data_IF_139532375819
#
_entry.id   IF_139532375819
#
_cell.length_a   1.000
_cell.length_b   1.000
_cell.length_c   1.000
_cell.angle_alpha   90.00
_cell.angle_beta   90.00
_cell.angle_gamma   90.00
#
_symmetry.space_group_name_H-M   'P 1'
#
loop_
_entity.id
_entity.type
_entity.pdbx_description
1 polymer ?
#
# COMPACT_ATOMS: atom_id res chain seq x y z
N UNK A 1 0.60 -1.20 -30.83
CA UNK A 1 0.36 -0.21 -29.34
C UNK A 1 -0.71 -0.01 -28.52
N UNK A 2 -1.85 0.61 -29.21
CA UNK A 2 -2.97 0.81 -29.00
C UNK A 2 -4.00 -0.55 -28.78
N UNK A 3 -3.47 -1.11 -29.20
CA UNK A 3 -4.83 -2.61 -29.25
C UNK A 3 -4.30 -3.72 -28.03
N UNK A 4 -3.12 -3.40 -27.70
CA UNK A 4 -2.73 -4.76 -26.74
C UNK A 4 -2.93 -3.93 -25.10
N UNK A 5 -2.95 -2.56 -25.23
CA UNK A 5 -3.15 -2.23 -23.70
C UNK A 5 -4.71 -2.30 -23.20
N UNK A 6 -5.83 -1.66 -24.83
CA UNK A 6 -7.22 -2.17 -24.47
C UNK A 6 -7.55 -3.56 -24.30
N UNK A 7 -6.70 -4.59 -24.98
CA UNK A 7 -7.32 -6.53 -24.43
C UNK A 7 -6.82 -5.93 -22.89
N UNK A 8 -5.30 -5.75 -21.87
CA UNK A 8 -5.25 -5.95 -21.19
C UNK A 8 -6.29 -5.30 -20.05
N UNK A 9 -6.35 -3.97 -20.29
CA UNK A 9 -7.83 -3.17 -19.57
C UNK A 9 -8.98 -4.28 -19.57
N UNK A 10 -9.38 -4.95 -20.70
CA UNK A 10 -10.62 -5.25 -20.72
C UNK A 10 -10.70 -6.63 -19.86
N UNK A 11 -9.41 -7.78 -19.96
CA UNK A 11 -9.11 -9.08 -19.11
C UNK A 11 -8.95 -8.55 -17.63
N UNK A 12 -8.34 -6.92 -16.86
CA UNK A 12 -8.20 -6.86 -16.04
C UNK A 12 -9.57 -6.57 -15.40
N UNK A 13 -10.50 -5.71 -15.71
CA UNK A 13 -12.10 -5.73 -15.70
C UNK A 13 -12.56 -6.84 -15.42
N UNK A 14 -12.42 -7.94 -16.27
CA UNK A 14 -13.27 -9.09 -16.10
C UNK A 14 -12.70 -9.90 -14.78
N UNK A 15 -11.24 -9.83 -15.05
CA UNK A 15 -11.21 -10.46 -13.53
C UNK A 15 -11.34 -9.93 -11.90
N UNK A 16 -11.18 -8.56 -12.11
CA UNK A 16 -12.00 -8.04 -11.25
C UNK A 16 -13.43 -8.05 -11.00
N UNK A 17 -14.44 -8.36 -11.85
CA UNK A 17 -15.59 -8.47 -11.63
C UNK A 17 -15.75 -10.03 -10.83
N UNK A 18 -14.78 -10.72 -11.48
CA UNK A 18 -14.82 -12.25 -11.22
C UNK A 18 -14.55 -12.14 -9.86
N UNK A 19 -13.89 -11.84 -9.35
CA UNK A 19 -13.10 -11.30 -7.73
C UNK A 19 -14.09 -10.98 -6.76
N UNK A 20 -15.19 -9.91 -7.49
CA UNK A 20 -16.05 -9.05 -6.67
C UNK A 20 -17.38 -10.23 -6.50
N UNK A 21 -17.52 -10.86 -7.73
CA UNK A 21 -18.86 -11.94 -7.86
C UNK A 21 -18.60 -13.41 -6.54
N UNK A 22 -17.11 -13.99 -6.72
CA UNK A 22 -16.39 -14.65 -5.49
C UNK A 22 -16.52 -14.17 -4.13
N UNK A 23 -16.32 -12.96 -3.96
CA UNK A 23 -16.68 -12.44 -2.33
C UNK A 23 -18.27 -12.09 -2.11
N UNK A 24 -19.04 -12.02 -2.89
CA UNK A 24 -20.24 -12.18 -2.57
C UNK A 24 -20.95 -13.25 -2.25
N UNK A 25 -21.12 -14.01 -3.31
CA UNK A 25 -21.08 -15.52 -2.76
C UNK A 25 -20.49 -16.09 -1.54
N UNK A 26 -19.60 -15.83 -1.39
CA UNK A 26 -18.92 -15.91 0.12
C UNK A 26 -19.54 -14.86 1.04
N UNK A 27 -20.43 -14.01 0.75
CA UNK A 27 -21.06 -13.48 1.35
C UNK A 27 -22.72 -14.32 1.72
N UNK A 28 -23.06 -14.11 0.84
CA UNK A 28 -24.12 -15.12 0.37
C UNK A 28 -25.64 -14.63 0.80
N UNK A 29 -25.43 -13.02 -0.01
CA UNK A 29 -26.57 -12.22 0.53
C UNK A 29 -27.91 -12.31 0.04
N UNK A 30 -29.08 -12.63 0.65
CA UNK A 30 -30.25 -13.48 0.44
C UNK A 30 -30.81 -12.16 -1.03
N UNK A 31 -31.87 -13.10 -1.71
CA UNK A 31 -32.28 -12.57 -2.68
C UNK A 31 -32.87 -10.70 -2.47
N UNK A 32 -33.33 -10.29 -1.46
CA UNK A 32 -33.76 -8.98 -1.28
C UNK A 32 -32.81 -8.40 -0.77
N UNK A 33 -31.67 -8.13 -0.23
CA UNK A 33 -31.29 -8.13 0.49
C UNK A 33 -30.75 -6.93 -0.19
N UNK A 34 -30.35 -5.42 0.35
CA UNK A 34 -29.83 -4.30 -0.29
C UNK A 34 -28.08 -4.55 0.04
N UNK A 35 -27.24 -4.68 -0.63
CA UNK A 35 -25.95 -5.06 -0.80
C UNK A 35 -25.12 -3.41 -0.99
N UNK A 36 -24.51 -2.56 0.18
CA UNK A 36 -23.57 -1.47 0.08
C UNK A 36 -22.26 -2.03 0.15
N UNK A 37 -21.23 -1.82 -0.41
CA UNK A 37 -19.88 -1.87 -0.56
C UNK A 37 -19.07 -0.46 -0.19
N UNK A 38 -17.82 -0.57 0.74
CA UNK A 38 -16.67 0.23 0.35
C UNK A 38 -16.02 0.02 0.04
N UNK A 39 -15.26 0.58 -0.37
CA UNK A 39 -14.06 0.64 -1.46
C UNK A 39 -13.27 1.48 -1.38
N UNK A 40 -12.08 0.63 -1.00
CA UNK A 40 -10.71 1.44 -1.02
C UNK A 40 -9.67 1.57 -2.05
N UNK A 41 -9.21 2.98 -2.64
CA UNK A 41 -8.56 3.19 -3.61
C UNK A 41 -7.27 3.73 -3.10
N UNK A 42 -6.20 3.61 -3.53
CA UNK A 42 -5.08 4.14 -3.95
C UNK A 42 -5.55 6.12 -3.50
N UNK A 43 -5.07 6.75 -2.83
CA UNK A 43 -4.82 8.36 -2.75
C UNK A 43 -4.96 9.39 -4.41
N UNK A 44 -4.00 9.02 -5.17
CA UNK A 44 -4.27 9.79 -6.09
C UNK A 44 -4.82 8.92 -7.25
N UNK A 45 -6.01 8.73 -7.57
CA UNK A 45 -6.71 7.77 -8.93
C UNK A 45 -7.10 8.62 -9.75
N UNK A 46 -6.75 8.18 -10.76
CA UNK A 46 -7.60 8.88 -11.88
C UNK A 46 -8.97 8.81 -12.33
N UNK A 47 -9.84 9.31 -12.79
CA UNK A 47 -11.31 9.76 -13.27
C UNK A 47 -11.45 8.69 -13.73
N UNK A 48 -10.58 8.06 -14.81
CA UNK A 48 -11.28 6.42 -15.55
C UNK A 48 -10.95 5.57 -14.96
N UNK A 49 -9.81 5.54 -13.90
CA UNK A 49 -9.44 4.22 -12.90
C UNK A 49 -10.57 4.24 -12.25
N UNK A 50 -11.28 5.51 -11.48
CA UNK A 50 -12.87 5.67 -10.30
C UNK A 50 -14.10 4.89 -11.63
N UNK A 51 -13.91 5.19 -12.63
CA UNK A 51 -15.06 5.40 -13.46
C UNK A 51 -15.24 3.61 -13.85
N UNK A 52 -13.64 2.52 -14.12
CA UNK A 52 -13.85 1.24 -13.91
C UNK A 52 -13.95 0.77 -12.78
N UNK A 53 -13.54 1.21 -11.52
CA UNK A 53 -13.73 0.54 -10.19
C UNK A 53 -15.50 0.53 -10.32
N UNK A 54 -16.05 1.51 -10.28
CA UNK A 54 -17.65 1.80 -10.24
C UNK A 54 -18.49 1.03 -11.33
N UNK A 55 -17.47 0.72 -12.30
CA UNK A 55 -17.84 -0.19 -13.84
C UNK A 55 -18.11 -1.86 -13.29
N UNK A 56 -17.12 -2.16 -12.13
CA UNK A 56 -17.15 -3.18 -11.86
C UNK A 56 -18.07 -3.91 -11.22
N UNK A 57 -18.20 -2.64 -9.94
CA UNK A 57 -19.24 -3.56 -9.06
C UNK A 57 -20.44 -3.18 -9.85
N UNK A 58 -21.46 -2.33 -10.76
CA UNK A 58 -22.42 -2.32 -11.29
C UNK A 58 -22.95 -3.55 -11.79
N UNK A 59 -24.33 -3.82 -10.78
CA UNK A 59 -25.07 -4.73 -11.23
C UNK A 59 -24.60 -5.87 -10.14
N UNK A 60 -23.48 -5.90 -9.17
CA UNK A 60 -23.12 -6.68 -8.15
C UNK A 60 -23.72 -6.23 -6.82
N UNK A 61 -23.69 -4.47 -6.56
CA UNK A 61 -23.76 -4.11 -5.77
C UNK A 61 -25.19 -3.04 -5.48
N UNK A 62 -25.60 -2.75 -5.06
CA UNK A 62 -26.50 -1.28 -4.73
C UNK A 62 -26.27 -0.03 -4.79
N UNK A 63 -25.65 0.00 -3.98
CA UNK A 63 -24.45 1.42 -3.81
C UNK A 63 -23.32 1.30 -3.27
N UNK A 64 -22.36 2.11 -3.22
CA UNK A 64 -20.60 2.27 -3.20
C UNK A 64 -20.24 3.87 -2.57
N UNK A 65 -19.88 3.33 -1.17
CA UNK A 65 -18.89 4.36 -0.90
C UNK A 65 -17.58 4.24 -1.30
N UNK A 66 -16.73 5.30 -1.55
CA UNK A 66 -15.01 5.16 -2.04
C UNK A 66 -14.61 5.84 -1.15
N UNK A 67 -13.20 5.42 -0.44
CA UNK A 67 -12.21 5.71 0.65
C UNK A 67 -11.03 5.65 0.58
N UNK A 68 -10.48 6.55 0.26
CA UNK A 68 -8.58 6.72 0.52
C UNK A 68 -8.43 5.36 1.41
N UNK A 69 -6.83 4.55 0.95
CA UNK A 69 -6.57 3.40 1.74
C UNK A 69 -5.93 4.22 3.60
N UNK A 70 -5.08 4.96 3.48
CA UNK A 70 -4.76 5.67 4.24
C UNK A 70 -5.98 6.00 5.19
N UNK A 71 -7.41 6.67 5.07
CA UNK A 71 -8.31 7.30 5.54
C UNK A 71 -8.73 5.75 6.20
N UNK A 72 -9.26 4.58 5.47
CA UNK A 72 -9.67 3.36 6.03
C UNK A 72 -8.80 2.72 6.97
N UNK A 73 -7.55 2.68 6.91
CA UNK A 73 -6.72 2.63 8.02
C UNK A 73 -6.88 2.97 9.43
N UNK A 74 -6.39 5.00 9.04
CA UNK A 74 -7.00 5.27 9.97
C UNK A 74 -8.16 5.23 10.89
N UNK A 75 -9.60 5.13 10.26
CA UNK A 75 -10.65 4.77 10.97
C UNK A 75 -10.56 3.35 11.68
N UNK A 76 -10.30 2.75 11.22
CA UNK A 76 -9.92 1.26 11.76
C UNK A 76 -9.78 1.10 12.89
N UNK A 77 -8.53 1.76 13.22
CA UNK A 77 -7.70 1.94 14.24
C UNK A 77 -7.99 3.39 15.12
N UNK A 78 -8.99 4.14 14.94
CA UNK A 78 -9.42 5.03 15.60
C UNK A 78 -8.34 5.96 15.37
N UNK A 79 -7.50 6.39 14.84
CA UNK A 79 -6.69 7.21 14.73
C UNK A 79 -6.83 8.44 13.78
N UNK A 80 -8.26 9.13 13.97
CA UNK A 80 -8.79 10.09 13.00
C UNK A 80 -8.61 11.25 13.24
N UNK A 81 -8.27 11.55 14.38
CA UNK A 81 -8.36 13.19 14.96
C UNK A 81 -7.17 14.28 14.18
N UNK A 82 -5.91 13.14 14.45
CA UNK A 82 -4.73 14.12 13.74
C UNK A 82 -3.54 12.93 13.65
N UNK A 83 -3.26 12.33 12.16
CA UNK A 83 -2.38 11.09 11.85
C UNK A 83 -1.75 11.30 10.76
N UNK A 84 -0.11 11.28 10.45
CA UNK A 84 0.09 10.77 8.85
C UNK A 84 0.15 9.13 9.07
N UNK A 85 -1.00 8.47 7.82
CA UNK A 85 -0.94 7.05 7.66
C UNK A 85 -0.26 7.25 6.63
N UNK A 86 0.69 6.10 6.02
CA UNK A 86 1.44 5.90 5.45
C UNK A 86 1.46 4.20 4.87
N UNK A 87 1.01 4.13 3.96
CA UNK A 87 0.02 2.75 3.41
C UNK A 87 0.93 2.51 2.19
N UNK A 88 2.45 1.61 2.74
CA UNK A 88 3.30 0.65 2.07
C UNK A 88 2.56 -0.36 1.23
N UNK A 89 1.79 -0.29 0.03
CA UNK A 89 1.44 -1.19 -0.53
C UNK A 89 1.97 -2.12 -1.81
N UNK A 90 1.67 -2.86 -2.53
CA UNK A 90 2.26 -3.47 -3.51
C UNK A 90 2.91 -2.49 -4.93
N UNK A 91 2.07 -2.05 -5.73
CA UNK A 91 1.68 -0.96 -6.59
C UNK A 91 2.28 0.50 -6.15
N UNK A 92 1.94 0.73 -4.92
CA UNK A 92 1.94 2.06 -5.02
C UNK A 92 2.04 2.33 -3.07
N UNK A 93 2.38 3.67 -2.90
CA UNK A 93 2.88 4.15 -1.19
C UNK A 93 1.92 5.45 -1.49
N UNK A 94 1.19 5.18 -0.62
CA UNK A 94 -0.10 6.62 0.01
C UNK A 94 -0.06 6.79 1.45
N UNK A 95 0.24 8.06 1.02
CA UNK A 95 0.01 9.23 2.32
C UNK A 95 -0.67 10.01 2.59
N UNK A 96 -1.50 10.11 3.89
CA UNK A 96 -2.62 10.77 4.07
C UNK A 96 -2.20 11.70 5.19
N UNK A 97 -2.50 13.12 5.56
CA UNK A 97 -2.73 13.39 6.87
C UNK A 97 -4.13 13.72 7.29
N UNK A 98 -4.67 13.20 8.47
CA UNK A 98 -6.21 12.97 8.57
C UNK A 98 -6.45 13.94 10.05
N UNK A 99 -7.14 14.44 9.63
CA UNK A 99 -8.28 15.91 10.36
C UNK A 99 -9.40 15.37 10.56
N UNK A 100 -10.18 13.92 11.28
CA UNK A 100 -11.38 13.78 11.68
C UNK A 100 -12.27 13.81 10.40
N UNK A 101 -11.97 13.98 9.27
CA UNK A 101 -12.85 14.48 7.77
C UNK A 101 -11.60 13.73 6.63
N UNK A 102 -12.74 13.21 5.60
CA UNK A 102 -12.37 12.60 4.28
C UNK A 102 -11.04 13.82 4.58
N UNK A 103 -9.61 13.32 3.43
CA UNK A 103 -8.93 13.62 3.54
C UNK A 103 -8.68 14.35 1.87
N UNK A 104 -8.74 15.33 1.86
CA UNK A 104 -8.63 16.33 0.37
C UNK A 104 -7.76 16.10 -0.47
N UNK A 105 -7.47 15.86 -1.74
CA UNK A 105 -6.14 15.86 -2.81
C UNK A 105 -5.11 16.84 -2.30
N UNK A 106 -4.93 17.60 -1.52
CA UNK A 106 -3.48 18.52 -0.71
C UNK A 106 -3.74 18.03 0.78
N UNK A 107 -4.11 16.60 1.46
CA UNK A 107 -3.68 16.28 2.22
C UNK A 107 -3.18 14.90 2.31
N UNK A 108 -3.19 14.56 0.81
CA UNK A 108 -2.83 13.13 0.73
C UNK A 108 -1.41 13.10 -0.85
N UNK A 109 -0.68 12.17 -0.72
CA UNK A 109 0.55 12.51 -1.58
C UNK A 109 0.94 10.68 -2.26
N UNK A 110 0.49 10.10 -3.25
CA UNK A 110 0.73 9.04 -3.86
C UNK A 110 2.23 8.94 -4.39
N UNK A 111 3.16 7.82 -3.94
CA UNK A 111 4.09 7.47 -5.23
C UNK A 111 4.32 6.28 -5.39
N UNK A 112 5.09 5.93 -6.29
CA UNK A 112 4.72 4.45 -7.27
C UNK A 112 6.04 3.90 -6.88
N UNK A 113 6.66 4.18 -5.98
CA UNK A 113 7.94 3.35 -5.04
C UNK A 113 7.43 2.39 -4.10
N UNK A 114 6.66 1.35 -3.90
CA UNK A 114 6.39 0.22 -3.56
C UNK A 114 6.90 -1.10 -3.57
N UNK A 115 6.29 -1.73 -3.15
CA UNK A 115 6.25 -3.47 -2.91
C UNK A 115 7.07 -3.79 -4.17
N UNK A 116 6.32 -3.43 -5.41
CA UNK A 116 6.63 -4.46 -6.92
C UNK A 116 8.08 -3.30 -7.09
N UNK A 117 8.16 -1.97 -7.25
CA UNK A 117 9.52 -1.27 -7.56
C UNK A 117 10.63 -2.04 -6.76
N UNK A 118 10.15 -2.43 -5.38
CA UNK A 118 11.41 -3.08 -4.44
C UNK A 118 11.71 -4.08 -5.11
N UNK A 119 10.68 -5.46 -5.66
CA UNK A 119 10.80 -6.69 -6.06
C UNK A 119 12.09 -6.22 -7.48
N UNK A 120 11.85 -4.91 -7.98
CA UNK A 120 12.59 -4.89 -9.16
C UNK A 120 14.10 -4.36 -9.39
N UNK A 121 14.10 -3.38 -7.73
CA UNK A 121 15.62 -2.79 -7.43
C UNK A 121 16.56 -4.40 -7.13
N UNK A 122 16.00 -4.99 -6.07
CA UNK A 122 16.55 -6.19 -5.75
C UNK A 122 16.98 -7.10 -7.24
N UNK A 123 16.11 -7.89 -7.47
CA UNK A 123 16.15 -8.68 -8.58
C UNK A 123 17.05 -7.52 -9.80
N UNK A 124 17.06 -6.31 -10.21
CA UNK A 124 18.69 -5.54 -10.54
C UNK A 124 19.77 -5.98 -9.93
N UNK A 125 19.45 -5.48 -8.37
CA UNK A 125 20.91 -5.47 -7.39
C UNK A 125 21.45 -7.13 -7.91
N UNK A 126 20.94 -8.26 -7.78
CA UNK A 126 21.36 -9.67 -7.82
C UNK A 126 22.01 -10.27 -9.66
N UNK A 127 20.76 -9.56 -10.30
CA UNK A 127 21.77 -9.70 -11.70
C UNK A 127 22.55 -9.04 -11.77
N UNK A 128 23.63 -7.99 -11.42
CA UNK A 128 24.42 -7.10 -11.09
C UNK A 128 25.34 -8.31 -10.28
N UNK A 129 25.45 -8.19 -9.27
CA UNK A 129 26.40 -9.13 -8.90
C UNK A 129 26.77 -10.26 -8.77
N UNK A 130 25.19 -11.25 -9.66
CA UNK A 130 25.73 -12.80 -10.09
C UNK A 130 25.27 -12.53 -11.29
N UNK A 131 25.83 -12.36 -12.48
CA UNK A 131 25.68 -12.23 -14.06
C UNK A 131 25.36 -13.08 -14.42
N UNK A 132 24.49 -13.79 -15.24
CA UNK A 132 23.71 -14.92 -15.85
C UNK A 132 22.94 -15.52 -14.92
N UNK A 133 22.06 -14.74 -14.26
CA UNK A 133 21.91 -15.41 -12.78
C UNK A 133 19.92 -15.73 -13.61
N UNK A 134 19.70 -16.75 -13.39
CA UNK A 134 17.99 -17.13 -13.82
C UNK A 134 17.05 -16.57 -12.50
N UNK A 135 16.49 -15.56 -12.66
CA UNK A 135 15.28 -15.24 -11.23
C UNK A 135 14.44 -14.89 -12.18
N UNK A 136 13.14 -15.18 -11.14
CA UNK A 136 11.79 -15.02 -11.54
C UNK A 136 11.44 -13.72 -10.51
N UNK A 137 10.31 -13.08 -11.02
CA UNK A 137 9.65 -11.69 -10.05
C UNK A 137 9.55 -12.64 -8.93
N UNK A 138 8.78 -13.47 -9.08
CA UNK A 138 7.99 -14.15 -7.94
C UNK A 138 9.00 -14.83 -6.66
N UNK A 139 10.15 -15.26 -7.35
CA UNK A 139 11.19 -16.14 -6.42
C UNK A 139 11.95 -14.58 -5.59
N UNK A 140 12.01 -13.42 -6.36
CA UNK A 140 13.20 -11.95 -5.60
C UNK A 140 11.66 -11.43 -4.78
N UNK A 141 10.11 -11.63 -5.18
CA UNK A 141 9.43 -10.91 -4.34
C UNK A 141 8.89 -11.86 -2.98
N UNK A 142 9.12 -13.71 -2.83
CA UNK A 142 8.92 -14.52 -1.54
C UNK A 142 10.58 -14.01 -0.91
N UNK A 143 11.49 -13.67 -1.68
CA UNK A 143 13.08 -13.62 -0.44
C UNK A 143 12.28 -12.16 0.09
N UNK A 144 11.87 -11.24 -0.32
CA UNK A 144 12.03 -10.05 0.33
C UNK A 144 11.03 -10.05 1.12
N UNK A 145 9.97 -10.91 0.67
CA UNK A 145 8.69 -10.94 1.67
C UNK A 145 9.11 -11.90 3.32
N UNK A 146 9.97 -12.66 2.93
CA UNK A 146 10.50 -13.63 4.15
C UNK A 146 11.74 -13.09 5.00
N UNK A 147 12.70 -11.77 3.74
CA UNK A 147 13.60 -11.55 4.88
C UNK A 147 14.18 -10.19 4.78
N UNK A 148 13.06 -9.07 4.06
CA UNK A 148 13.26 -7.47 4.53
C UNK A 148 13.51 -6.61 5.66
N UNK A 149 14.65 -6.37 5.98
CA UNK A 149 15.06 -5.45 6.69
C UNK A 149 15.69 -4.40 6.25
N UNK A 150 15.96 -3.30 7.08
CA UNK A 150 17.03 -1.90 6.37
C UNK A 150 17.07 -1.55 8.45
N UNK A 151 18.59 -1.05 8.08
CA UNK A 151 19.10 -0.61 9.47
C UNK A 151 20.33 -1.95 9.67
N UNK A 152 21.37 -1.53 10.88
CA UNK A 152 21.65 -2.90 11.67
C UNK A 152 22.60 -3.43 10.81
N UNK A 153 23.03 -4.78 11.76
CA UNK A 153 24.35 -5.38 11.20
C UNK A 153 23.38 -6.03 9.88
N UNK A 154 24.52 -6.38 8.68
CA UNK A 154 24.36 -7.39 7.78
C UNK A 154 23.70 -8.69 8.05
N UNK A 155 22.74 -8.97 7.55
CA UNK A 155 21.89 -10.68 7.90
C UNK A 155 22.94 -11.41 6.94
N UNK A 156 22.55 -12.72 6.99
CA UNK A 156 23.02 -13.90 5.73
C UNK A 156 21.36 -14.27 5.37
N UNK A 157 21.41 -14.04 4.21
CA UNK A 157 19.70 -14.42 3.58
C UNK A 157 20.62 -15.85 2.26
N UNK A 158 20.56 -16.73 2.65
CA UNK A 158 20.97 -17.68 1.46
C UNK A 158 19.84 -18.33 1.03
N UNK A 159 19.94 -18.01 -0.85
CA UNK A 159 19.00 -18.72 -1.72
C UNK A 159 19.69 -19.40 -2.78
N UNK A 160 19.04 -20.10 -3.01
CA UNK A 160 19.39 -20.89 -4.62
C UNK A 160 19.42 -20.33 -5.66
N UNK A 161 20.59 -19.92 -6.48
CA UNK A 161 20.47 -19.26 -7.67
C UNK A 161 20.55 -20.25 -8.63
N UNK A 162 19.94 -20.41 -9.81
CA UNK A 162 20.59 -21.26 -11.12
C UNK A 162 21.64 -19.83 -12.41
N UNK A 163 22.93 -19.70 -11.77
CA UNK A 163 23.97 -19.03 -12.57
C UNK A 163 24.13 -20.00 -13.72
N UNK A 164 24.44 -19.58 -15.26
CA UNK A 164 24.44 -20.33 -16.18
C UNK A 164 24.35 -21.92 -16.49
N UNK A 165 23.24 -22.24 -15.71
CA UNK A 165 22.26 -23.84 -15.86
C UNK A 165 23.15 -24.41 -14.62
N UNK A 166 23.71 -23.98 -13.99
CA UNK A 166 24.43 -24.33 -12.13
C UNK A 166 23.85 -23.98 -11.25
N UNK A 167 23.09 -25.00 -10.39
CA UNK A 167 22.90 -24.34 -8.77
C UNK A 167 24.02 -23.75 -8.12
N UNK A 168 23.93 -22.77 -7.56
CA UNK A 168 24.52 -22.36 -6.52
C UNK A 168 23.75 -21.61 -5.55
N UNK A 169 24.37 -21.71 -3.77
CA UNK A 169 23.85 -21.26 -3.02
C UNK A 169 24.81 -19.86 -2.64
N UNK A 170 24.13 -18.70 -2.53
CA UNK A 170 24.22 -17.76 -2.72
C UNK A 170 23.87 -16.28 -1.56
N UNK A 171 25.06 -15.96 -0.68
CA UNK A 171 24.01 -14.53 0.32
C UNK A 171 23.44 -13.53 -0.42
N UNK A 172 22.36 -13.18 -0.37
CA UNK A 172 21.90 -12.12 -0.63
C UNK A 172 21.63 -10.72 -0.06
N UNK A 173 21.92 -10.72 1.24
CA UNK A 173 21.66 -10.19 2.69
C UNK A 173 21.66 -8.63 2.49
N UNK A 174 22.81 -8.51 1.98
CA UNK A 174 23.12 -7.18 1.54
C UNK A 174 22.55 -6.73 0.73
N UNK A 175 22.29 -7.32 -0.48
CA UNK A 175 21.03 -6.63 -1.95
C UNK A 175 19.67 -6.20 -0.82
N UNK A 176 19.14 -7.67 -0.41
CA UNK A 176 18.11 -7.16 0.71
C UNK A 176 17.89 -5.65 1.16
N UNK A 177 18.96 -5.32 1.70
CA UNK A 177 19.27 -4.36 2.77
C UNK A 177 19.13 -3.27 1.76
N UNK A 178 19.65 -3.14 1.19
CA UNK A 178 20.03 -1.94 0.19
C UNK A 178 18.83 -1.83 -0.93
N UNK A 179 18.26 -2.95 -1.38
CA UNK A 179 17.03 -2.26 -2.02
C UNK A 179 16.05 -1.79 -0.82
N UNK A 180 15.62 -2.70 0.12
CA UNK A 180 14.83 -1.90 1.31
C UNK A 180 15.08 -0.43 1.58
N UNK A 181 15.91 0.04 1.92
CA UNK A 181 16.72 1.42 2.08
C UNK A 181 16.78 2.64 0.95
N UNK A 182 16.36 1.63 -0.01
CA UNK A 182 16.09 3.15 -1.04
C UNK A 182 14.82 3.45 -1.40
N UNK A 183 13.60 3.06 0.17
CA UNK A 183 12.41 3.21 -0.03
C UNK A 183 12.32 4.76 1.08
N UNK A 184 13.22 4.38 1.58
CA UNK A 184 13.16 5.15 2.71
C UNK A 184 13.17 6.75 2.93
N UNK A 185 14.12 7.23 2.07
CA UNK A 185 14.23 8.61 1.83
C UNK A 185 12.84 8.94 0.92
N UNK A 186 12.64 8.32 -0.03
CA UNK A 186 11.42 8.48 -0.97
C UNK A 186 10.57 8.75 -0.27
N UNK A 187 9.78 7.74 1.09
CA UNK A 187 8.25 7.88 2.02
C UNK A 187 8.87 9.51 3.01
N UNK A 188 10.06 9.37 3.50
CA UNK A 188 10.72 10.55 4.52
C UNK A 188 10.23 11.70 3.65
N UNK A 189 10.74 12.15 2.25
CA UNK A 189 10.24 13.33 1.35
C UNK A 189 8.72 13.60 1.38
N UNK A 190 8.09 12.38 1.19
CA UNK A 190 6.79 12.39 0.98
C UNK A 190 6.09 12.87 2.68
N UNK A 191 6.42 12.17 3.62
CA UNK A 191 6.05 12.82 5.07
C UNK A 191 6.37 13.95 5.20
N UNK A 192 7.40 14.28 4.79
CA UNK A 192 7.95 16.22 5.28
C UNK A 192 7.31 16.84 4.47
N UNK A 193 7.00 16.83 3.06
CA UNK A 193 5.89 17.98 1.82
C UNK A 193 4.38 17.53 3.02
N UNK A 194 4.14 16.51 3.31
CA UNK A 194 2.80 16.35 3.86
C UNK A 194 2.76 16.96 5.24
N UNK A 195 4.07 17.37 6.01
CA UNK A 195 3.95 17.94 7.36
C UNK A 195 4.29 19.55 6.91
N UNK A 196 4.83 19.61 6.12
CA UNK A 196 5.08 20.85 5.91
C UNK A 196 3.84 21.73 5.01
N UNK A 197 2.87 21.17 4.45
CA UNK A 197 1.61 21.63 3.80
C UNK A 197 0.70 21.86 5.25
N UNK A 198 0.76 21.52 6.23
CA UNK A 198 0.22 21.07 7.36
C UNK A 198 0.26 23.04 8.02
N UNK A 199 -1.14 23.41 8.76
CA UNK A 199 -1.09 24.42 9.41
C UNK A 199 0.05 24.20 10.62
N UNK A 200 1.08 25.53 11.07
CA UNK A 200 1.68 25.53 11.85
C UNK A 200 1.56 24.61 13.34
N UNK A 201 0.39 25.04 13.87
CA UNK A 201 0.21 24.57 15.38
C UNK A 201 -0.19 23.23 14.96
N UNK A 202 -0.84 22.42 13.84
CA UNK A 202 -1.16 21.30 13.96
C UNK A 202 0.16 20.09 13.73
N UNK A 203 1.48 20.48 13.35
CA UNK A 203 2.94 19.76 12.25
C UNK A 203 2.94 19.23 14.22
N UNK A 204 3.26 19.48 14.81
CA UNK A 204 3.99 18.99 15.84
C UNK A 204 2.93 17.85 16.53
N UNK A 205 1.92 17.68 16.58
CA UNK A 205 0.66 16.23 16.40
C UNK A 205 0.68 15.45 15.36
N UNK A 206 1.06 16.10 14.34
CA UNK A 206 0.83 15.10 12.88
C UNK A 206 2.24 14.55 12.89
N UNK A 207 3.57 15.10 13.59
CA UNK A 207 4.93 14.39 13.39
C UNK A 207 4.97 12.78 14.72
N UNK A 208 4.49 13.47 15.48
CA UNK A 208 4.03 12.40 16.92
C UNK A 208 3.39 11.63 16.60
N UNK A 209 2.73 11.26 15.60
CA UNK A 209 1.69 10.18 15.53
C UNK A 209 1.83 10.03 13.59
N UNK A 210 2.68 9.51 13.14
CA UNK A 210 2.72 9.10 12.07
C UNK A 210 2.77 7.65 12.02
N UNK A 211 1.97 7.01 11.01
CA UNK A 211 1.26 5.37 11.13
C UNK A 211 1.60 4.72 9.82
N UNK A 212 2.42 3.65 10.43
CA UNK A 212 2.77 2.46 8.73
C UNK A 212 1.87 1.72 7.94
N UNK A 213 1.51 1.47 7.24
CA UNK A 213 0.39 0.45 7.28
C UNK A 213 0.67 -0.86 5.74
N UNK A 214 0.31 -1.16 5.21
CA UNK A 214 0.40 -2.32 4.26
C UNK A 214 1.32 -3.25 4.24
N UNK A 215 1.56 -4.15 3.24
CA UNK A 215 3.10 -5.03 3.48
C UNK A 215 4.23 -4.22 3.51
N UNK A 216 4.46 -3.29 3.00
CA UNK A 216 6.43 -2.38 3.08
C UNK A 216 6.28 -2.57 4.45
N UNK A 217 5.09 -1.83 5.74
CA UNK A 217 5.73 -1.87 7.33
C UNK A 217 6.26 -2.67 7.53
N UNK A 218 5.83 -3.94 6.77
CA UNK A 218 6.69 -5.48 7.27
C UNK A 218 8.38 -5.58 7.59
N UNK A 219 8.80 -4.36 6.72
CA UNK A 219 10.03 -4.49 6.75
C UNK A 219 10.85 -4.35 7.74
N UNK A 220 11.63 -5.14 8.66
CA UNK A 220 12.11 -4.97 9.33
C UNK A 220 13.07 -3.99 9.89
N UNK A 221 12.60 -3.18 10.99
CA UNK A 221 12.98 -2.04 11.54
C UNK A 221 12.54 -0.54 10.53
N UNK A 222 11.69 -0.56 9.84
CA UNK A 222 11.74 0.38 8.91
C UNK A 222 11.03 1.79 9.86
N UNK A 223 10.18 1.30 10.71
CA UNK A 223 9.68 3.08 11.36
C UNK A 223 10.82 3.16 12.32
N UNK A 224 11.66 3.03 12.79
CA UNK A 224 12.75 3.18 13.16
C UNK A 224 13.76 4.20 12.28
N UNK A 225 13.92 3.33 10.79
CA UNK A 225 14.83 4.11 10.12
C UNK A 225 13.97 4.93 9.04
N UNK A 226 12.58 4.98 8.91
CA UNK A 226 12.00 6.09 8.96
C UNK A 226 11.94 7.47 9.72
N UNK A 227 11.89 7.23 11.30
CA UNK A 227 12.15 8.12 11.85
C UNK A 227 13.33 9.13 11.96
N UNK A 228 14.50 8.31 11.78
CA UNK A 228 15.89 8.82 11.36
C UNK A 228 15.77 9.98 10.11
N UNK A 229 15.46 9.30 9.65
CA UNK A 229 15.26 10.00 7.82
C UNK A 229 14.51 11.77 7.54
N UNK A 230 13.66 11.31 9.06
CA UNK A 230 12.78 12.66 8.86
C UNK A 230 13.05 13.28 10.44
N UNK A 231 14.34 12.86 11.19
CA UNK A 231 14.51 13.60 12.19
C UNK A 231 14.66 15.14 12.27
N UNK A 232 15.10 15.67 11.09
CA UNK A 232 15.37 17.05 10.93
C UNK A 232 14.08 17.98 11.04
N UNK A 233 12.93 17.47 10.70
CA UNK A 233 11.86 18.46 10.86
C UNK A 233 11.56 18.31 12.24
N UNK A 234 12.34 17.84 13.01
CA UNK A 234 11.64 17.91 15.02
C UNK A 234 11.50 16.31 15.22
N UNK A 235 11.05 16.39 16.77
CA UNK A 235 10.74 14.72 17.58
C UNK A 235 9.21 14.65 16.70
N UNK A 236 9.59 13.32 16.81
CA UNK A 236 8.51 12.25 15.29
C UNK A 236 8.45 10.80 16.44
N UNK A 237 7.28 10.92 16.35
CA UNK A 237 6.98 9.22 16.61
C UNK A 237 6.45 8.34 15.10
N UNK A 238 7.21 7.14 14.79
CA UNK A 238 6.76 6.53 13.63
C UNK A 238 6.71 5.30 14.24
N UNK A 239 5.28 4.42 14.05
CA UNK A 239 5.21 3.10 14.26
C UNK A 239 4.03 2.36 13.22
N UNK A 240 4.10 1.12 13.65
CA UNK A 240 3.50 0.26 12.74
C UNK A 240 2.37 -0.46 13.12
N UNK A 241 0.93 -0.33 12.48
CA UNK A 241 -0.31 -0.95 12.82
C UNK A 241 -0.09 -2.58 12.81
N UNK A 242 -0.63 -3.21 13.73
CA UNK A 242 -0.77 -4.40 14.83
C UNK A 242 -1.16 -5.74 13.28
N UNK A 243 -2.17 -5.19 12.40
CA UNK A 243 -2.42 -6.45 11.48
C UNK A 243 -2.02 -4.73 10.15
N UNK A 244 -0.81 -5.17 9.67
CA UNK A 244 -0.48 -4.23 8.70
C UNK A 244 -1.13 -4.51 7.32
N UNK A 245 -1.51 -5.87 6.77
CA UNK A 245 -2.08 -6.00 5.32
C UNK A 245 -3.51 -6.02 5.69
N UNK A 246 -3.92 -6.21 6.61
CA UNK A 246 -5.32 -6.67 6.73
C UNK A 246 -6.04 -4.65 7.47
N UNK A 247 -5.55 -4.35 7.82
CA UNK A 247 -5.66 -2.56 8.38
C UNK A 247 -7.07 -1.83 7.40
N UNK A 248 -6.67 -1.92 6.45
CA UNK A 248 -7.47 -1.59 4.76
C UNK A 248 -8.88 -2.07 4.95
N UNK A 249 -8.67 -3.17 5.11
CA UNK A 249 -10.15 -4.10 5.11
C UNK A 249 -10.88 -4.10 6.27
N UNK A 250 -10.71 -4.38 7.23
CA UNK A 250 -10.74 -3.73 8.24
C UNK A 250 -11.17 -2.70 9.21
N UNK A 251 -10.65 -1.41 8.07
CA UNK A 251 -11.31 0.15 8.25
C UNK A 251 -12.35 0.39 7.34
N UNK A 252 -12.44 -0.55 5.91
CA UNK A 252 -13.33 -0.42 5.41
C UNK A 252 -15.04 -1.08 5.94
N UNK A 253 -14.54 -2.19 7.00
CA UNK A 253 -15.75 -3.03 6.77
C UNK A 253 -16.15 -2.10 8.37
N UNK A 254 -15.52 -1.63 9.11
CA UNK A 254 -15.94 -0.42 10.37
C UNK A 254 -16.87 1.01 9.82
N UNK A 255 -16.60 0.98 8.41
CA UNK A 255 -17.22 2.27 7.92
C UNK A 255 -17.95 1.75 7.24
N UNK A 256 -18.17 0.64 6.60
CA UNK A 256 -19.54 -0.17 6.49
C UNK A 256 -20.75 0.17 7.39
N UNK A 257 -20.23 -0.62 8.32
CA UNK A 257 -21.22 -0.44 9.68
C UNK A 257 -21.35 0.52 10.06
N UNK A 258 -20.57 1.63 10.30
CA UNK A 258 -21.37 2.79 11.59
C UNK A 258 -21.48 4.48 10.24
N UNK A 259 -21.46 3.98 8.77
CA UNK A 259 -21.51 5.47 8.08
C UNK A 259 -23.03 4.84 7.45
N UNK A 260 -23.87 6.45 7.77
CA UNK A 260 -24.94 6.32 7.26
C UNK A 260 -25.14 6.83 5.66
N UNK A 261 -26.24 6.08 5.60
CA UNK A 261 -26.74 5.45 3.82
C UNK A 261 -26.91 6.28 2.79
N UNK A 262 -26.92 7.75 3.30
CA UNK A 262 -26.76 8.90 2.37
C UNK A 262 -24.95 9.47 2.28
N UNK A 263 -23.91 8.67 2.53
CA UNK A 263 -22.76 8.63 1.86
C UNK A 263 -22.63 7.30 0.87
N UNK A 264 -23.38 6.88 0.92
CA UNK A 264 -23.50 5.95 -0.35
C UNK A 264 -23.68 6.44 -1.23
N UNK A 265 -23.18 6.15 -2.99
CA UNK A 265 -23.61 6.64 -4.01
C UNK A 265 -24.56 5.35 -4.82
N UNK A 266 -25.33 5.17 -5.40
CA UNK A 266 -26.34 3.91 -5.81
C UNK A 266 -25.46 4.41 -6.82
N UNK A 267 -25.37 2.73 -7.73
CA UNK A 267 -24.58 2.17 -9.33
C UNK A 267 -25.64 1.36 -9.89
N UNK A 268 -26.59 1.75 -10.11
CA UNK A 268 -27.71 1.20 -11.01
C UNK A 268 -27.08 1.28 -11.86
#
# INVERSE_FOLDING_TARGET
>A
MAAGVAQDDEANLAAAKAFVSHLLETVDPEEYDEVFGVICSPSHVSFTDKSNLVATLRGQVNAIMVVTEPFATAYGIEEIASSIVVDIGAGTTDIARIYGTFPTDEDQVTIQEAGDWLDHKLMDLIKKKYTGAQITKDMVRRWKEESSYVSGDAREIMVELSVEGKKQVVDIGDLVQEACEMVVPLVGNAIKKIVAGADPEYQPVLRNNIILSGGGSLIDGISGRIADEISDIGDVNVWCVEDAIGSVANGALKLAGEMPDDMYTAIN
#
